data_IF_167553633826
#
_entry.id   IF_167553633826
#
_cell.length_a   1.000
_cell.length_b   1.000
_cell.length_c   1.000
_cell.angle_alpha   90.00
_cell.angle_beta   90.00
_cell.angle_gamma   90.00
#
_symmetry.space_group_name_H-M   'P 1'
#
loop_
_entity.id
_entity.type
_entity.pdbx_description
1 polymer ?
#
# COMPACT_ATOMS: atom_id res chain seq x y z
N UNK A 1 21.78 -18.42 -31.04
CA UNK A 1 21.56 -19.68 -29.50
C UNK A 1 21.31 -18.01 -28.43
N UNK A 2 20.30 -17.72 -28.00
CA UNK A 2 20.44 -17.05 -26.94
C UNK A 2 20.42 -18.05 -25.54
N UNK A 3 22.02 -18.06 -25.02
CA UNK A 3 22.09 -18.25 -23.77
C UNK A 3 20.66 -18.41 -22.07
N UNK A 4 20.40 -19.13 -22.38
CA UNK A 4 19.35 -19.60 -21.22
C UNK A 4 19.80 -19.98 -19.85
N UNK A 5 19.73 -19.00 -18.90
CA UNK A 5 19.97 -19.41 -17.71
C UNK A 5 18.67 -19.48 -16.79
N UNK A 6 19.05 -20.33 -15.66
CA UNK A 6 17.66 -20.67 -14.95
C UNK A 6 16.20 -20.88 -14.92
N UNK A 7 16.57 -21.93 -16.31
CA UNK A 7 14.91 -22.73 -16.40
C UNK A 7 14.10 -23.18 -15.46
N UNK A 8 12.45 -22.79 -15.42
CA UNK A 8 11.76 -23.49 -13.98
C UNK A 8 10.25 -23.81 -15.08
N UNK A 9 9.90 -24.87 -14.61
CA UNK A 9 8.81 -24.75 -15.21
C UNK A 9 8.18 -25.37 -13.85
N UNK A 10 6.64 -24.75 -13.94
CA UNK A 10 5.79 -25.33 -13.05
C UNK A 10 4.37 -24.82 -13.06
N UNK A 11 3.44 -25.75 -12.46
CA UNK A 11 1.57 -25.05 -12.82
C UNK A 11 1.19 -24.66 -11.94
N UNK A 12 0.32 -23.65 -12.35
CA UNK A 12 0.08 -22.77 -11.26
C UNK A 12 -1.91 -22.95 -11.83
N UNK A 13 -2.78 -22.27 -10.74
CA UNK A 13 -4.18 -21.74 -11.02
C UNK A 13 -4.64 -20.85 -10.27
N UNK A 14 -4.77 -19.70 -10.63
CA UNK A 14 -5.82 -18.56 -9.72
C UNK A 14 -7.30 -18.74 -9.79
N UNK A 15 -8.12 -19.03 -8.37
CA UNK A 15 -9.58 -18.61 -8.59
C UNK A 15 -9.77 -17.38 -7.55
N UNK A 16 -10.88 -16.76 -7.71
CA UNK A 16 -11.52 -15.73 -7.05
C UNK A 16 -12.26 -16.63 -5.90
N UNK A 17 -11.93 -15.82 -4.11
CA UNK A 17 -13.08 -16.39 -3.34
C UNK A 17 -13.17 -15.25 -2.26
N UNK A 18 -14.02 -15.53 -2.02
CA UNK A 18 -14.85 -14.48 -0.34
C UNK A 18 -14.37 -15.32 1.02
N UNK A 19 -13.22 -14.27 1.65
CA UNK A 19 -12.83 -14.89 2.97
C UNK A 19 -13.78 -14.23 3.98
N UNK A 20 -14.31 -15.45 4.67
CA UNK A 20 -15.31 -15.54 6.13
C UNK A 20 -14.55 -15.27 7.02
N UNK A 21 -14.07 -15.34 8.21
CA UNK A 21 -14.32 -15.97 9.80
C UNK A 21 -13.43 -17.16 9.40
N UNK A 22 -12.24 -17.22 8.78
CA UNK A 22 -11.26 -18.62 8.87
C UNK A 22 -11.66 -19.58 7.71
N UNK A 23 -12.52 -19.26 6.48
CA UNK A 23 -13.01 -20.38 5.68
C UNK A 23 -12.73 -18.94 4.16
N UNK A 24 -12.43 -19.89 3.18
CA UNK A 24 -12.50 -19.28 2.14
C UNK A 24 -13.89 -20.17 1.13
N UNK A 25 -14.21 -18.79 1.05
CA UNK A 25 -15.92 -19.40 0.26
C UNK A 25 -16.19 -19.51 -0.74
N UNK A 26 -16.70 -20.07 -2.15
CA UNK A 26 -17.39 -20.18 -3.52
C UNK A 26 -18.18 -18.79 -3.97
N UNK A 27 -17.28 -17.51 -4.58
CA UNK A 27 -17.78 -16.08 -4.90
C UNK A 27 -19.12 -16.24 -5.45
N UNK A 28 -20.42 -15.79 -5.05
CA UNK A 28 -21.61 -16.18 -5.19
C UNK A 28 -21.89 -15.23 -6.25
N UNK A 29 -20.96 -14.25 -6.78
CA UNK A 29 -21.38 -13.58 -7.88
C UNK A 29 -20.29 -13.15 -8.27
N UNK A 30 -19.80 -13.71 -9.77
CA UNK A 30 -18.58 -13.28 -10.71
C UNK A 30 -18.72 -11.80 -11.14
N UNK A 31 -19.66 -10.96 -11.25
CA UNK A 31 -19.71 -9.55 -11.64
C UNK A 31 -20.32 -9.04 -10.81
N UNK A 32 -19.70 -8.63 -9.70
CA UNK A 32 -19.06 -7.72 -8.51
C UNK A 32 -17.85 -7.33 -8.55
N UNK A 33 -17.43 -6.28 -9.15
CA UNK A 33 -15.89 -6.15 -9.52
C UNK A 33 -15.21 -5.35 -8.09
N UNK A 34 -16.07 -4.89 -7.03
CA UNK A 34 -15.89 -4.34 -5.75
C UNK A 34 -16.47 -5.04 -4.67
N UNK A 35 -16.36 -6.01 -4.52
CA UNK A 35 -16.05 -6.72 -3.29
C UNK A 35 -15.08 -6.66 -2.34
N UNK A 36 -14.54 -6.03 -1.62
CA UNK A 36 -13.50 -5.88 -1.20
C UNK A 36 -13.56 -7.22 0.07
N UNK A 37 -14.08 -8.07 -0.14
CA UNK A 37 -13.50 -9.18 0.57
C UNK A 37 -12.92 -10.21 -0.46
N UNK A 38 -13.12 -10.04 -1.75
CA UNK A 38 -13.09 -10.85 -2.49
C UNK A 38 -10.94 -11.14 -2.70
N UNK A 39 -10.68 -12.50 -2.44
CA UNK A 39 -9.26 -12.48 -2.59
C UNK A 39 -8.87 -13.62 -3.69
N UNK A 40 -8.00 -13.21 -4.23
CA UNK A 40 -7.12 -14.38 -5.36
C UNK A 40 -6.28 -15.42 -4.78
N UNK A 41 -7.04 -16.63 -4.71
CA UNK A 41 -5.67 -17.57 -4.46
C UNK A 41 -5.46 -18.15 -5.66
N UNK A 42 -3.81 -18.08 -5.80
CA UNK A 42 -3.05 -18.88 -6.30
C UNK A 42 -2.79 -20.48 -5.60
N UNK A 43 -2.64 -21.49 -6.49
CA UNK A 43 -2.82 -22.71 -6.12
C UNK A 43 -1.84 -23.39 -7.05
N UNK A 44 -1.21 -23.76 -6.48
CA UNK A 44 -0.01 -24.62 -6.55
C UNK A 44 0.76 -26.03 -5.93
N UNK A 45 1.44 -27.08 -6.59
CA UNK A 45 1.54 -28.12 -5.81
C UNK A 45 3.37 -27.88 -5.12
N UNK A 46 3.50 -28.43 -3.95
CA UNK A 46 4.58 -28.81 -3.35
C UNK A 46 6.31 -29.13 -4.08
N UNK A 47 5.61 -29.54 -5.52
CA UNK A 47 6.55 -30.30 -6.41
C UNK A 47 7.55 -29.05 -6.83
N UNK A 48 6.18 -28.62 -7.44
CA UNK A 48 6.06 -26.91 -7.97
C UNK A 48 6.80 -25.83 -7.24
N UNK A 49 6.37 -25.48 -6.22
CA UNK A 49 6.94 -24.79 -5.25
C UNK A 49 8.52 -25.17 -4.66
N UNK A 50 9.19 -26.25 -4.83
CA UNK A 50 10.26 -26.38 -4.30
C UNK A 50 11.11 -25.92 -5.49
N UNK A 51 10.20 -26.49 -6.70
CA UNK A 51 11.45 -26.10 -8.18
C UNK A 51 11.04 -24.65 -7.67
N UNK A 52 10.56 -23.87 -7.80
CA UNK A 52 10.95 -22.54 -7.77
C UNK A 52 11.72 -21.73 -6.58
N UNK A 53 11.38 -22.44 -5.60
CA UNK A 53 12.11 -21.46 -4.35
C UNK A 53 13.53 -21.96 -4.05
N UNK A 54 13.87 -23.32 -4.86
CA UNK A 54 14.85 -24.11 -4.47
C UNK A 54 15.01 -24.91 -2.69
N UNK A 55 13.52 -25.45 -2.14
CA UNK A 55 13.22 -25.51 -1.25
C UNK A 55 13.30 -27.04 -1.26
N UNK A 56 12.91 -27.61 0.36
CA UNK A 56 12.76 -29.18 0.42
C UNK A 56 11.03 -29.27 0.68
N UNK A 57 10.07 -28.58 0.77
CA UNK A 57 8.58 -28.30 1.40
C UNK A 57 8.28 -30.09 1.24
N UNK A 58 7.73 -30.57 2.31
CA UNK A 58 7.18 -31.45 2.68
C UNK A 58 5.81 -31.51 3.07
N UNK A 59 4.88 -31.21 2.48
CA UNK A 59 3.65 -31.35 3.50
C UNK A 59 2.59 -32.77 3.35
N UNK A 60 1.87 -32.90 3.96
CA UNK A 60 1.05 -34.17 4.79
C UNK A 60 -0.27 -33.75 3.64
N UNK A 61 -1.24 -34.76 3.48
CA UNK A 61 -2.44 -34.62 2.75
C UNK A 61 -3.48 -33.44 3.49
N UNK A 62 -3.20 -33.54 4.57
CA UNK A 62 -4.08 -32.48 5.44
C UNK A 62 -3.58 -31.09 5.87
N UNK A 63 -2.34 -31.13 5.43
CA UNK A 63 -1.74 -30.06 5.53
C UNK A 63 -1.46 -28.96 4.16
N UNK A 64 -1.56 -27.70 4.13
CA UNK A 64 -1.26 -26.74 3.35
C UNK A 64 -0.21 -25.94 3.45
N UNK A 65 0.56 -25.19 2.61
CA UNK A 65 1.30 -23.69 2.64
C UNK A 65 0.72 -22.90 2.72
N UNK A 66 0.82 -21.70 3.29
CA UNK A 66 0.25 -20.77 3.39
C UNK A 66 1.66 -19.58 2.60
N UNK A 67 1.43 -18.96 1.65
CA UNK A 67 2.35 -18.12 1.37
C UNK A 67 1.87 -16.50 1.19
N UNK A 68 1.50 -15.65 2.05
CA UNK A 68 1.11 -14.68 2.16
C UNK A 68 1.52 -13.61 2.76
N UNK A 69 1.36 -12.47 1.99
CA UNK A 69 2.11 -10.84 3.02
C UNK A 69 1.04 -10.28 3.46
N UNK A 70 -0.23 -10.46 3.60
CA UNK A 70 -1.27 -10.13 4.11
C UNK A 70 -1.58 -10.50 6.10
N UNK A 71 -1.27 -9.73 6.54
CA UNK A 71 -0.96 -10.12 7.99
C UNK A 71 -2.44 -10.96 8.30
N UNK A 72 -3.47 -11.34 7.76
CA UNK A 72 -4.89 -11.93 8.48
C UNK A 72 -4.29 -13.55 7.81
N UNK A 73 -3.42 -13.32 7.08
CA UNK A 73 -3.58 -14.92 7.00
C UNK A 73 -1.74 -15.67 7.15
N UNK A 74 -0.74 -14.56 7.79
CA UNK A 74 0.37 -15.17 8.23
C UNK A 74 0.41 -15.63 9.83
N UNK A 75 -0.91 -15.97 10.70
CA UNK A 75 -0.80 -16.33 11.98
C UNK A 75 -2.59 -17.17 11.85
N UNK A 76 -2.55 -18.02 10.80
CA UNK A 76 -3.57 -18.79 10.48
C UNK A 76 -2.75 -19.99 10.82
N UNK A 77 -3.53 -20.62 11.87
CA UNK A 77 -3.14 -22.26 12.29
C UNK A 77 -3.88 -23.18 11.17
N UNK A 78 -4.83 -22.90 11.22
CA UNK A 78 -6.27 -23.67 10.59
C UNK A 78 -6.78 -22.68 9.38
N UNK A 79 -6.73 -23.46 8.14
CA UNK A 79 -7.62 -22.66 7.19
C UNK A 79 -8.82 -23.71 6.61
N UNK A 80 -9.68 -23.40 6.32
CA UNK A 80 -11.29 -24.06 6.23
C UNK A 80 -11.30 -24.22 4.35
N UNK A 81 -11.10 -24.85 3.90
CA UNK A 81 -11.43 -25.53 1.86
C UNK A 81 -12.29 -26.42 1.84
N UNK A 82 -12.91 -26.10 0.84
CA UNK A 82 -13.79 -27.10 0.14
C UNK A 82 -14.70 -28.08 1.39
N UNK A 83 -15.14 -27.60 2.22
CA UNK A 83 -15.42 -27.43 3.78
C UNK A 83 -15.07 -28.44 4.61
N UNK A 84 -13.02 -28.86 4.76
CA UNK A 84 -12.02 -29.29 4.88
C UNK A 84 -11.64 -28.51 5.41
N UNK A 85 -10.62 -28.86 6.70
CA UNK A 85 -9.95 -28.18 7.87
C UNK A 85 -8.88 -28.58 7.13
N UNK A 86 -7.61 -28.02 6.89
CA UNK A 86 -6.18 -28.05 6.83
C UNK A 86 -5.91 -27.11 7.77
N UNK A 87 -4.40 -28.10 8.09
CA UNK A 87 -3.40 -27.57 9.67
C UNK A 87 -3.22 -26.44 8.07
N UNK A 88 -2.14 -25.25 8.75
CA UNK A 88 -1.54 -24.17 7.72
C UNK A 88 0.39 -24.60 8.07
N UNK A 89 1.01 -24.20 7.33
CA UNK A 89 2.10 -24.18 7.30
C UNK A 89 2.50 -22.79 6.45
N UNK A 90 3.18 -21.80 7.10
CA UNK A 90 3.63 -20.93 6.54
C UNK A 90 4.79 -20.35 6.01
N UNK A 91 4.76 -20.32 4.71
CA UNK A 91 5.70 -20.29 4.28
C UNK A 91 6.43 -18.75 3.41
N UNK A 92 8.00 -18.91 3.52
CA UNK A 92 8.45 -17.71 2.91
C UNK A 92 8.93 -18.12 1.75
N UNK A 93 9.09 -16.82 0.96
CA UNK A 93 9.32 -16.91 -0.38
C UNK A 93 8.87 -15.53 -0.99
N UNK A 94 9.40 -14.85 -1.59
CA UNK A 94 9.32 -13.28 -2.51
C UNK A 94 8.93 -13.78 -4.03
N UNK A 95 8.60 -15.24 -4.73
CA UNK A 95 8.76 -15.46 -5.38
C UNK A 95 7.03 -15.57 -6.45
N UNK A 96 5.68 -15.57 -5.58
CA UNK A 96 5.23 -16.10 -6.04
C UNK A 96 3.82 -14.85 -4.54
N UNK A 97 3.99 -13.86 -4.64
CA UNK A 97 3.58 -12.62 -3.84
C UNK A 97 2.43 -11.71 -4.63
N UNK A 98 1.63 -12.22 -4.70
CA UNK A 98 0.41 -11.49 -5.67
C UNK A 98 -0.11 -10.30 -4.89
N UNK A 99 -0.13 -9.11 -5.28
CA UNK A 99 -0.86 -8.01 -4.33
C UNK A 99 -2.66 -8.13 -3.95
N UNK A 100 -2.86 -8.35 -2.62
CA UNK A 100 -4.06 -8.63 -2.05
C UNK A 100 -4.34 -10.44 -2.82
N UNK A 101 -3.71 -11.31 -2.99
CA UNK A 101 -3.49 -12.57 -3.11
C UNK A 101 -2.88 -13.23 -1.97
N UNK A 102 -3.27 -14.59 -1.83
CA UNK A 102 -3.10 -15.71 -0.93
C UNK A 102 -2.52 -16.83 -2.23
N UNK A 103 -0.82 -17.41 -1.49
CA UNK A 103 -0.84 -18.30 -2.68
C UNK A 103 -0.62 -19.72 -1.74
N UNK A 104 -1.24 -20.33 -2.39
CA UNK A 104 -1.55 -21.79 -1.52
C UNK A 104 -0.71 -23.23 -2.02
N UNK A 105 -0.29 -23.80 -1.42
CA UNK A 105 0.82 -24.87 -1.46
C UNK A 105 0.10 -26.09 -1.62
N UNK A 106 0.01 -27.10 -1.83
CA UNK A 106 -1.45 -28.77 -2.06
C UNK A 106 0.40 -29.47 -2.07
N UNK A 107 -0.90 -30.27 -1.22
CA UNK A 107 0.75 -31.83 -1.12
C UNK A 107 0.57 -32.32 -2.46
N UNK A 108 -0.30 -32.40 -3.38
CA UNK A 108 -0.19 -32.64 -5.07
C UNK A 108 -1.09 -32.11 -5.83
N UNK A 109 -0.33 -32.74 -7.00
CA UNK A 109 -1.00 -31.74 -8.41
C UNK A 109 -2.92 -32.26 -8.38
N UNK A 110 -3.05 -33.33 -7.76
CA UNK A 110 -4.35 -33.88 -7.84
C UNK A 110 -5.25 -32.88 -6.69
N UNK A 111 -4.62 -32.71 -5.32
CA UNK A 111 -5.67 -31.63 -4.63
C UNK A 111 -5.38 -30.60 -5.25
N UNK A 112 -4.32 -30.05 -5.91
CA UNK A 112 -4.21 -28.67 -6.71
C UNK A 112 -5.48 -28.59 -7.64
N UNK A 113 -6.12 -29.60 -8.32
CA UNK A 113 -6.82 -29.38 -9.27
C UNK A 113 -8.32 -29.98 -8.92
N UNK A 114 -8.51 -30.67 -7.63
CA UNK A 114 -9.37 -30.31 -7.22
C UNK A 114 -10.18 -29.01 -6.36
N UNK A 115 -8.97 -28.34 -6.11
CA UNK A 115 -9.39 -27.18 -5.19
C UNK A 115 -9.72 -26.01 -5.61
N UNK A 116 -9.16 -26.24 -7.32
CA UNK A 116 -9.35 -25.07 -8.34
C UNK A 116 -10.59 -25.26 -9.54
N UNK A 117 -10.94 -26.70 -9.52
CA UNK A 117 -12.34 -26.79 -9.71
C UNK A 117 -12.95 -26.85 -8.72
N UNK A 118 -13.19 -27.02 -7.59
CA UNK A 118 -14.10 -26.61 -6.24
C UNK A 118 -14.56 -25.33 -6.36
N UNK A 119 -13.94 -24.40 -7.09
CA UNK A 119 -13.63 -22.98 -6.44
C UNK A 119 -14.25 -22.58 -7.87
N UNK A 120 -13.87 -23.09 -9.22
CA UNK A 120 -14.33 -22.33 -9.72
C UNK A 120 -14.29 -23.57 -11.37
N UNK A 121 -15.45 -23.65 -11.65
CA UNK A 121 -15.16 -24.96 -12.45
C UNK A 121 -14.78 -24.62 -14.04
N UNK A 122 -14.47 -23.23 -14.61
CA UNK A 122 -13.73 -22.80 -15.66
C UNK A 122 -12.49 -22.71 -15.71
N UNK A 123 -11.86 -22.72 -14.59
CA UNK A 123 -10.32 -22.50 -14.32
C UNK A 123 -9.83 -23.48 -14.81
N UNK A 124 -8.50 -23.41 -15.23
CA UNK A 124 -7.66 -23.66 -16.14
C UNK A 124 -6.34 -24.04 -14.91
N UNK A 125 -5.61 -24.81 -14.99
CA UNK A 125 -4.21 -25.03 -14.91
C UNK A 125 -3.13 -24.41 -15.87
N UNK A 126 -2.66 -23.71 -15.34
CA UNK A 126 -1.50 -22.83 -16.23
C UNK A 126 -0.46 -23.61 -16.47
N UNK A 127 0.46 -24.02 -17.23
CA UNK A 127 1.90 -23.91 -17.39
C UNK A 127 2.52 -22.93 -17.76
N UNK A 128 3.54 -22.76 -16.67
CA UNK A 128 4.32 -21.57 -17.14
C UNK A 128 5.82 -21.99 -16.86
N UNK A 129 7.06 -21.50 -17.72
CA UNK A 129 8.10 -21.67 -17.86
C UNK A 129 8.53 -20.15 -18.03
N UNK A 130 9.39 -20.19 -16.56
CA UNK A 130 10.33 -18.98 -16.57
C UNK A 130 11.94 -19.22 -17.24
N UNK A 131 12.30 -18.37 -17.54
CA UNK A 131 13.98 -18.16 -17.46
C UNK A 131 14.18 -16.93 -18.26
N UNK A 132 15.61 -16.96 -17.45
CA UNK A 132 16.57 -15.86 -18.10
C UNK A 132 17.22 -15.65 -19.07
N UNK A 133 17.09 -14.33 -19.81
CA UNK A 133 17.99 -14.11 -21.00
C UNK A 133 19.40 -13.62 -20.26
N UNK A 134 20.32 -14.05 -21.15
CA UNK A 134 21.99 -13.55 -20.71
C UNK A 134 21.95 -11.94 -21.55
N UNK A 135 20.91 -11.84 -22.57
CA UNK A 135 21.01 -10.63 -23.50
C UNK A 135 20.37 -9.42 -23.05
N UNK A 136 20.50 -8.29 -23.79
CA UNK A 136 20.24 -7.23 -23.00
C UNK A 136 19.64 -6.71 -24.52
N UNK A 137 19.60 -7.05 -25.35
CA UNK A 137 19.11 -6.79 -26.90
C UNK A 137 17.39 -6.58 -26.56
N UNK A 138 17.23 -5.71 -26.07
CA UNK A 138 15.39 -5.55 -26.12
C UNK A 138 14.34 -5.44 -27.78
N UNK A 139 14.96 -5.08 -28.45
CA UNK A 139 14.36 -5.29 -29.62
C UNK A 139 14.54 -6.81 -30.43
N UNK A 140 15.31 -7.65 -30.22
CA UNK A 140 15.15 -8.71 -30.28
C UNK A 140 14.34 -9.58 -29.46
N UNK A 141 14.54 -9.10 -28.54
CA UNK A 141 13.71 -9.79 -27.46
C UNK A 141 11.72 -9.72 -27.97
N UNK A 142 11.49 -8.14 -27.85
CA UNK A 142 10.08 -7.81 -28.61
C UNK A 142 9.99 -8.77 -29.91
N UNK A 143 10.45 -8.58 -30.85
CA UNK A 143 10.30 -9.72 -32.18
C UNK A 143 10.29 -10.60 -32.17
N UNK A 144 10.88 -11.57 -31.36
CA UNK A 144 10.48 -12.79 -31.23
C UNK A 144 9.35 -13.05 -29.97
N UNK A 145 9.30 -12.32 -28.66
CA UNK A 145 7.99 -12.02 -28.39
C UNK A 145 6.48 -12.07 -29.52
N UNK A 146 6.55 -11.32 -29.98
CA UNK A 146 5.45 -11.17 -30.62
C UNK A 146 5.38 -12.13 -31.79
N UNK A 147 6.07 -12.77 -32.50
CA UNK A 147 6.05 -13.88 -33.27
C UNK A 147 5.41 -15.31 -32.86
N UNK A 148 6.30 -15.46 -30.95
CA UNK A 148 5.81 -16.82 -30.75
C UNK A 148 4.20 -16.58 -30.09
N UNK A 149 3.80 -15.03 -29.64
CA UNK A 149 2.29 -15.06 -29.29
C UNK A 149 1.81 -15.21 -30.13
N UNK A 150 1.71 -14.74 -31.41
CA UNK A 150 1.06 -15.07 -33.02
C UNK A 150 0.63 -16.39 -33.14
N UNK A 151 2.27 -17.43 -33.24
CA UNK A 151 2.16 -18.55 -33.39
C UNK A 151 1.51 -19.39 -32.66
N UNK A 152 1.64 -19.36 -31.32
CA UNK A 152 1.69 -20.42 -30.04
C UNK A 152 0.32 -20.08 -29.41
N UNK A 153 -0.23 -18.99 -29.57
CA UNK A 153 -1.33 -18.56 -28.49
C UNK A 153 -1.30 -18.72 -26.82
N UNK A 154 0.53 -18.26 -26.79
CA UNK A 154 1.24 -18.14 -25.48
C UNK A 154 1.17 -16.80 -25.30
N UNK A 155 0.91 -16.38 -23.81
CA UNK A 155 1.10 -15.53 -23.10
C UNK A 155 2.74 -15.04 -22.73
N UNK A 156 3.67 -14.03 -23.03
CA UNK A 156 4.93 -13.81 -22.40
C UNK A 156 4.90 -12.38 -22.27
N UNK A 157 5.09 -12.84 -20.89
CA UNK A 157 5.55 -11.38 -19.64
C UNK A 157 7.07 -11.10 -19.47
N UNK A 158 7.54 -10.64 -19.63
CA UNK A 158 9.05 -10.00 -19.46
C UNK A 158 8.92 -9.00 -18.29
N UNK A 159 9.60 -9.29 -17.64
CA UNK A 159 9.73 -8.97 -16.09
C UNK A 159 10.46 -7.34 -15.97
N UNK A 160 11.01 -6.90 -16.90
CA UNK A 160 11.37 -5.29 -16.98
C UNK A 160 9.80 -4.29 -17.21
N UNK A 161 9.13 -5.07 -18.60
CA UNK A 161 7.81 -4.48 -18.47
C UNK A 161 6.91 -4.39 -17.54
N UNK A 162 6.98 -5.29 -17.24
CA UNK A 162 5.80 -5.38 -15.87
C UNK A 162 6.44 -4.89 -14.92
N UNK A 163 7.72 -4.71 -15.11
CA UNK A 163 8.07 -3.47 -13.62
C UNK A 163 8.24 -1.93 -13.95
N UNK A 164 8.31 -1.52 -15.51
CA UNK A 164 7.95 -0.46 -16.26
C UNK A 164 6.63 -0.18 -16.08
N UNK A 165 5.23 -1.12 -16.22
CA UNK A 165 3.89 -0.65 -15.78
C UNK A 165 3.61 -0.01 -14.58
N UNK A 166 4.14 -1.03 -13.80
CA UNK A 166 4.09 -0.62 -12.38
C UNK A 166 4.71 0.41 -11.68
N UNK A 167 6.00 1.10 -12.27
CA UNK A 167 6.12 2.38 -12.00
C UNK A 167 5.70 3.40 -12.35
N UNK A 168 5.25 3.08 -13.69
CA UNK A 168 4.20 4.23 -14.44
C UNK A 168 3.02 4.54 -13.48
N UNK A 169 2.35 3.39 -13.23
CA UNK A 169 1.25 3.58 -12.31
C UNK A 169 1.30 4.09 -10.87
N UNK A 170 2.64 3.91 -10.33
CA UNK A 170 2.85 4.12 -8.92
C UNK A 170 3.43 5.93 -9.10
N UNK A 171 4.19 6.26 -10.21
CA UNK A 171 4.47 6.98 -11.09
C UNK A 171 3.57 8.46 -10.74
N UNK A 172 2.50 7.93 -11.45
CA UNK A 172 1.21 8.70 -11.41
C UNK A 172 0.54 9.10 -10.53
N UNK A 173 0.33 8.05 -9.85
CA UNK A 173 -0.10 8.14 -8.58
C UNK A 173 0.34 9.10 -7.45
N UNK A 174 1.83 9.38 -7.27
CA UNK A 174 2.63 10.03 -6.59
C UNK A 174 2.66 11.41 -7.10
N UNK A 175 2.50 11.48 -8.78
CA UNK A 175 2.68 12.89 -9.14
C UNK A 175 1.20 13.24 -9.04
N UNK A 176 0.03 12.58 -9.01
CA UNK A 176 -1.34 13.25 -8.44
C UNK A 176 -1.47 13.55 -7.76
N UNK A 177 -1.35 12.61 -6.70
CA UNK A 177 -0.83 12.90 -4.80
C UNK A 177 -0.39 14.07 -4.08
N UNK A 178 1.07 14.57 -5.02
CA UNK A 178 1.76 15.33 -4.68
C UNK A 178 1.41 17.03 -5.37
N UNK A 179 0.56 16.84 -6.47
CA UNK A 179 -0.34 18.33 -6.67
C UNK A 179 -1.33 18.71 -6.25
N UNK A 180 -2.26 17.45 -5.22
CA UNK A 180 -3.45 17.95 -4.82
C UNK A 180 -2.95 18.40 -3.46
N UNK A 181 -1.42 17.42 -2.53
CA UNK A 181 -1.39 18.25 -1.58
C UNK A 181 -0.63 19.33 -1.46
N UNK A 182 0.10 19.74 -2.44
CA UNK A 182 0.52 21.28 -2.82
C UNK A 182 -0.77 22.10 -2.83
N UNK A 183 -1.77 21.80 -3.62
CA UNK A 183 -3.19 22.77 -3.88
C UNK A 183 -3.61 22.89 -2.32
N UNK A 184 -3.99 21.88 -1.83
CA UNK A 184 -4.06 22.10 -0.36
C UNK A 184 -3.46 23.05 0.60
N UNK A 185 -2.14 22.40 0.56
CA UNK A 185 -1.48 22.64 1.25
C UNK A 185 -1.09 24.58 0.91
N UNK A 186 -0.95 24.88 -0.15
CA UNK A 186 -0.98 26.43 -0.56
C UNK A 186 -2.53 27.20 -0.10
N UNK A 187 -3.52 26.80 -0.10
CA UNK A 187 -5.35 26.93 0.18
C UNK A 187 -5.27 27.25 1.92
N UNK A 188 -4.67 26.20 2.81
CA UNK A 188 -4.58 26.12 4.36
C UNK A 188 -3.80 27.38 4.53
N UNK A 189 -2.47 27.41 4.10
CA UNK A 189 -1.73 29.02 4.38
C UNK A 189 -2.55 30.03 4.37
N UNK A 190 -2.72 30.05 3.00
CA UNK A 190 -3.96 31.17 2.49
C UNK A 190 -4.82 31.77 3.89
N UNK A 191 -5.68 30.39 4.00
CA UNK A 191 -6.83 30.52 5.02
C UNK A 191 -6.05 31.11 6.11
N UNK A 192 -5.30 30.32 6.47
CA UNK A 192 -4.49 30.80 8.21
C UNK A 192 -3.81 32.43 7.95
N UNK A 193 -3.40 32.82 6.78
CA UNK A 193 -3.18 33.84 6.85
C UNK A 193 -3.52 34.88 6.89
N UNK A 194 -5.44 35.17 6.21
CA UNK A 194 -6.02 35.52 5.80
C UNK A 194 -7.02 36.15 7.78
N UNK A 195 -7.13 34.60 8.14
CA UNK A 195 -7.92 34.49 9.45
C UNK A 195 -7.00 35.42 10.50
N UNK A 196 -5.66 35.12 10.44
CA UNK A 196 -4.75 35.63 11.49
C UNK A 196 -4.39 37.20 10.90
N UNK A 197 -4.51 37.83 9.84
CA UNK A 197 -4.92 39.51 9.88
C UNK A 197 -6.28 39.82 9.93
N UNK A 198 -6.76 38.84 10.00
CA UNK A 198 -8.15 39.47 10.59
C UNK A 198 -8.69 39.58 12.16
N UNK A 199 -8.26 38.36 12.44
CA UNK A 199 -8.08 38.29 14.22
C UNK A 199 -6.91 39.74 14.81
N UNK A 200 -5.84 39.94 14.16
CA UNK A 200 -5.26 41.14 14.24
C UNK A 200 -5.59 42.67 14.26
N UNK A 201 -6.35 42.39 13.13
CA UNK A 201 -6.74 43.87 13.16
C UNK A 201 -7.85 44.14 13.98
N UNK A 202 -9.01 43.04 14.80
CA UNK A 202 -9.98 42.58 16.07
C UNK A 202 -9.16 43.21 16.90
N UNK A 203 -8.17 42.52 17.48
CA UNK A 203 -7.48 42.38 18.94
C UNK A 203 -6.92 43.69 18.96
N UNK A 204 -6.39 44.34 17.80
CA UNK A 204 -5.84 45.65 17.96
C UNK A 204 -6.87 46.88 18.84
N UNK A 205 -7.82 47.00 18.55
CA UNK A 205 -9.08 47.78 19.51
C UNK A 205 -8.83 46.95 20.83
N UNK A 206 -8.74 45.73 21.30
CA UNK A 206 -8.78 45.36 22.54
C UNK A 206 -7.29 45.40 23.33
N UNK A 207 -6.25 45.16 22.34
CA UNK A 207 -4.71 45.37 22.78
C UNK A 207 -4.63 47.05 23.30
N UNK A 208 -5.47 48.36 22.70
CA UNK A 208 -5.25 49.57 22.86
C UNK A 208 -6.11 49.86 24.64
N UNK A 209 -7.03 49.29 24.25
CA UNK A 209 -7.66 49.69 25.64
C UNK A 209 -7.17 48.91 27.19
N UNK A 210 -6.13 47.89 26.59
CA UNK A 210 -5.51 47.32 27.74
C UNK A 210 -4.25 48.12 28.31
N UNK A 211 -3.72 48.48 26.95
CA UNK A 211 -2.64 49.67 27.44
C UNK A 211 -3.30 50.87 28.17
N UNK A 212 -4.52 51.69 28.03
CA UNK A 212 -5.23 52.69 28.56
C UNK A 212 -5.40 52.58 29.92
N UNK A 213 -5.62 51.13 30.49
CA UNK A 213 -6.11 50.54 31.59
C UNK A 213 -4.85 50.29 32.53
N UNK A 214 -3.60 50.59 31.67
CA UNK A 214 -2.14 50.68 32.74
C UNK A 214 -1.36 48.78 33.11
N UNK A 215 -2.08 48.32 31.75
CA UNK A 215 -0.81 46.96 31.37
C UNK A 215 -0.09 47.02 31.20
N UNK A 216 1.27 46.41 31.85
CA UNK A 216 2.46 46.57 31.01
C UNK A 216 2.65 46.38 29.99
N UNK A 217 3.51 46.59 29.24
CA UNK A 217 4.05 46.36 27.41
C UNK A 217 4.26 44.87 27.37
N UNK A 218 5.26 43.89 28.27
CA UNK A 218 5.44 42.76 28.32
C UNK A 218 4.34 41.60 28.97
N UNK A 219 3.35 42.09 29.94
CA UNK A 219 2.10 41.64 30.14
C UNK A 219 1.25 41.11 28.78
N UNK A 220 1.03 42.25 27.53
CA UNK A 220 0.21 42.28 26.70
C UNK A 220 0.94 41.38 25.76
N UNK A 221 2.40 41.58 25.40
CA UNK A 221 2.93 40.67 24.70
C UNK A 221 3.14 39.18 25.07
N UNK A 222 3.18 38.74 26.30
CA UNK A 222 2.64 37.49 26.58
C UNK A 222 1.57 36.66 26.27
N UNK A 223 0.54 37.63 26.24
CA UNK A 223 -0.74 37.27 26.23
C UNK A 223 -1.05 37.06 24.94
N UNK A 224 -0.52 38.09 23.79
CA UNK A 224 -0.30 37.96 22.20
C UNK A 224 0.24 36.63 21.88
N UNK A 225 1.66 36.38 22.65
CA UNK A 225 2.26 35.12 21.95
C UNK A 225 1.31 33.56 22.33
N UNK A 226 0.88 33.83 23.90
CA UNK A 226 -0.08 32.71 24.20
C UNK A 226 -1.71 32.50 22.99
N UNK A 227 -1.74 33.55 22.61
CA UNK A 227 -2.81 33.41 21.85
C UNK A 227 -2.47 32.90 20.54
N UNK A 228 -1.54 33.15 19.79
CA UNK A 228 -1.06 32.83 18.52
C UNK A 228 -0.40 31.53 18.71
N UNK A 229 0.04 31.28 19.68
CA UNK A 229 0.70 29.86 20.21
C UNK A 229 -0.36 28.95 19.78
N UNK A 230 -1.72 29.31 20.93
CA UNK A 230 -2.57 28.36 20.69
C UNK A 230 -3.03 27.90 19.17
N UNK A 231 -3.65 29.05 18.98
CA UNK A 231 -4.17 29.17 17.30
C UNK A 231 -3.65 28.06 16.61
N UNK A 232 -2.04 28.21 16.20
CA UNK A 232 -1.24 27.57 15.53
C UNK A 232 -1.03 26.34 16.33
N UNK A 233 -0.85 25.94 17.35
CA UNK A 233 -0.86 24.56 17.98
C UNK A 233 -1.85 23.76 17.60
N UNK A 234 -3.09 24.29 18.25
CA UNK A 234 -4.25 23.46 17.84
C UNK A 234 -4.88 22.58 16.72
N UNK A 235 -4.70 23.00 15.80
CA UNK A 235 -4.61 22.36 14.35
C UNK A 235 -3.93 21.48 14.46
N UNK A 236 -2.71 21.38 14.53
CA UNK A 236 -1.62 20.33 14.33
C UNK A 236 -1.91 18.96 15.55
N UNK A 237 -1.99 19.76 16.48
CA UNK A 237 -2.56 18.47 17.52
C UNK A 237 -3.67 17.81 17.08
N UNK A 238 -4.76 17.65 16.54
CA UNK A 238 -5.92 17.39 16.02
C UNK A 238 -5.68 16.67 14.68
N UNK A 239 -4.44 17.30 13.67
CA UNK A 239 -4.09 16.58 12.49
C UNK A 239 -3.57 15.74 12.87
N UNK A 240 -2.29 15.34 13.63
CA UNK A 240 -1.55 14.48 14.09
C UNK A 240 -2.08 13.28 14.85
N UNK A 241 -3.45 13.15 15.65
CA UNK A 241 -4.17 12.32 16.13
C UNK A 241 -5.10 12.00 14.89
N UNK A 242 -5.70 12.61 14.23
CA UNK A 242 -6.15 11.95 13.23
C UNK A 242 -5.66 11.29 12.04
N UNK A 243 -4.52 11.20 11.50
CA UNK A 243 -3.55 10.91 11.08
C UNK A 243 -2.73 9.68 11.64
N UNK A 244 -2.59 9.76 12.82
CA UNK A 244 -2.07 8.99 13.91
C UNK A 244 -3.46 7.41 13.58
N UNK A 245 -4.63 7.65 14.01
CA UNK A 245 -6.12 6.81 13.63
C UNK A 245 -5.89 6.29 12.59
N UNK A 246 -5.82 6.76 11.53
CA UNK A 246 -5.71 6.87 10.08
C UNK A 246 -4.92 5.72 9.80
N UNK A 247 -3.45 5.70 10.53
CA UNK A 247 -2.30 4.85 9.90
C UNK A 247 -2.82 3.76 10.28
N UNK A 248 -3.10 2.55 10.45
CA UNK A 248 -3.93 1.49 10.50
C UNK A 248 -4.54 1.17 9.25
N UNK A 249 -5.68 1.92 9.06
CA UNK A 249 -6.39 1.84 7.99
C UNK A 249 -5.05 1.97 6.26
N UNK A 250 -4.37 3.21 6.38
CA UNK A 250 -3.51 3.28 5.48
C UNK A 250 -2.17 2.24 5.11
N UNK A 251 -2.08 1.62 6.29
CA UNK A 251 -1.37 0.29 6.30
C UNK A 251 -1.87 -0.73 6.00
N UNK A 252 -2.99 -1.01 6.31
CA UNK A 252 -4.48 -2.14 5.49
C UNK A 252 -4.31 -2.00 4.22
N UNK A 253 -4.54 -0.53 3.46
CA UNK A 253 -4.94 -0.20 2.26
C UNK A 253 -3.63 -0.29 1.53
N UNK A 254 -2.13 -0.01 2.05
CA UNK A 254 -0.96 -0.26 1.09
C UNK A 254 -0.79 -1.89 1.31
N UNK A 255 -1.08 -2.74 2.43
CA UNK A 255 -0.98 -4.32 1.70
C UNK A 255 -1.89 -4.56 0.99
N UNK A 256 -2.96 -4.18 0.57
CA UNK A 256 -3.79 -4.68 -1.15
C UNK A 256 -2.61 -4.35 -1.71
N UNK A 257 -2.41 -3.04 -2.06
CA UNK A 257 -0.99 -3.04 -3.22
C UNK A 257 0.72 -3.61 -2.84
N UNK A 258 0.71 -4.69 -1.77
CA UNK A 258 1.57 -5.29 -1.70
C UNK A 258 2.50 -5.12 -0.85
N UNK A 259 2.66 -3.75 0.04
CA UNK A 259 3.54 -2.89 0.53
C UNK A 259 2.99 -3.37 2.26
N UNK A 260 4.29 -4.49 2.08
CA UNK A 260 3.88 -5.14 3.91
C UNK A 260 5.45 -4.76 4.69
N UNK A 261 6.42 -4.17 3.69
CA UNK A 261 7.28 -3.45 4.68
C UNK A 261 7.02 -2.45 5.38
N UNK A 262 6.63 -3.20 6.96
CA UNK A 262 6.29 -2.13 8.36
C UNK A 262 7.75 -1.21 8.83
N UNK A 263 9.00 -1.69 8.29
CA UNK A 263 9.93 -0.53 8.50
C UNK A 263 9.98 0.39 7.68
N UNK A 264 9.88 0.25 5.98
CA UNK A 264 9.69 0.97 5.29
C UNK A 264 8.58 2.16 5.44
N UNK A 265 7.06 1.29 5.47
CA UNK A 265 6.31 2.39 6.18
C UNK A 265 5.93 2.79 7.27
N UNK A 266 6.37 3.02 8.22
CA UNK A 266 7.14 3.63 9.59
C UNK A 266 8.05 4.69 9.59
N UNK A 267 9.23 4.67 8.64
CA UNK A 267 10.28 5.12 8.31
C UNK A 267 9.87 6.34 7.04
N UNK A 268 8.64 6.02 6.40
CA UNK A 268 7.91 7.09 5.16
C UNK A 268 7.11 7.84 5.71
N UNK A 269 6.29 7.14 6.70
CA UNK A 269 5.63 7.78 7.60
C UNK A 269 5.96 8.69 8.07
N UNK A 270 6.99 8.52 9.38
CA UNK A 270 7.68 9.51 10.22
C UNK A 270 8.15 10.68 9.24
N UNK A 271 8.93 10.15 8.38
CA UNK A 271 9.64 11.18 7.46
C UNK A 271 8.72 12.52 6.79
N UNK A 272 7.28 11.76 6.17
CA UNK A 272 6.13 13.11 6.02
C UNK A 272 5.94 13.61 7.13
N UNK A 273 5.51 12.90 8.41
CA UNK A 273 4.98 13.86 9.80
C UNK A 273 6.38 14.69 9.81
N UNK A 274 7.45 14.73 10.03
CA UNK A 274 8.60 15.51 10.02
C UNK A 274 8.40 16.94 9.05
N UNK A 275 8.55 15.94 7.81
CA UNK A 275 8.99 17.37 6.70
C UNK A 275 7.37 18.26 6.59
N UNK A 276 6.23 17.89 6.99
CA UNK A 276 4.99 18.47 7.04
C UNK A 276 5.12 19.59 8.52
N UNK A 277 5.47 18.96 9.46
CA UNK A 277 5.87 19.88 10.48
C UNK A 277 6.74 21.15 10.58
N UNK A 278 7.90 20.48 9.48
CA UNK A 278 8.76 21.97 9.01
C UNK A 278 7.97 22.89 8.57
N UNK A 279 7.32 22.23 7.60
CA UNK A 279 6.58 23.28 6.58
C UNK A 279 5.87 24.34 7.64
N UNK A 280 5.30 23.58 8.34
CA UNK A 280 4.27 24.26 8.90
C UNK A 280 4.68 25.00 10.48
N UNK A 281 6.06 24.57 10.81
CA UNK A 281 6.82 25.60 11.50
C UNK A 281 7.31 27.19 10.84
N UNK A 282 7.92 26.90 9.57
CA UNK A 282 8.08 28.02 8.62
C UNK A 282 6.65 29.16 8.59
N UNK A 283 5.58 28.06 8.06
CA UNK A 283 4.74 29.02 8.00
C UNK A 283 4.17 29.87 9.44
N UNK A 284 4.07 29.09 10.48
CA UNK A 284 4.21 29.92 11.76
C UNK A 284 4.88 31.19 11.69
N UNK A 285 6.25 31.01 11.61
CA UNK A 285 7.09 32.19 11.82
C UNK A 285 6.68 33.03 11.01
N UNK A 286 6.26 32.89 9.53
CA UNK A 286 5.76 34.28 8.61
C UNK A 286 4.79 35.08 8.92
N UNK A 287 3.95 33.79 9.38
CA UNK A 287 2.53 35.01 10.05
C UNK A 287 2.43 35.36 10.93
N UNK A 288 3.36 34.75 12.21
CA UNK A 288 3.85 35.56 13.67
C UNK A 288 3.94 36.66 13.30
N UNK A 289 5.25 36.89 12.36
CA UNK A 289 6.06 37.85 11.71
C UNK A 289 4.91 39.23 11.88
N UNK A 290 4.09 38.59 10.81
CA UNK A 290 3.22 39.71 10.39
C UNK A 290 1.50 39.87 11.35
N UNK A 291 1.37 39.03 11.88
CA UNK A 291 0.27 39.30 12.99
C UNK A 291 1.07 39.99 14.29
N UNK A 292 2.06 40.18 14.73
CA UNK A 292 3.36 40.89 15.67
C UNK A 292 3.39 42.66 15.01
N UNK A 293 3.54 42.71 13.60
CA UNK A 293 4.08 44.17 13.18
C UNK A 293 2.16 44.41 13.01
N UNK A 294 1.35 43.45 12.93
CA UNK A 294 -0.01 44.86 12.70
C UNK A 294 -0.68 45.60 14.26
N UNK A 295 -0.15 44.70 15.39
CA UNK A 295 -0.67 45.03 16.51
C UNK A 295 0.50 46.33 17.13
N UNK A 296 1.41 46.11 16.50
CA UNK A 296 2.42 47.21 17.01
C UNK A 296 2.07 48.56 16.20
N UNK A 297 1.36 48.34 15.25
CA UNK A 297 1.34 49.62 14.60
C UNK A 297 0.26 50.70 14.77
#
# INVERSE_FOLDING_TARGET
>A
HADVDAFREYTSGSVAVTYKKGSFVKRDNENSPLDLNSIYLIVMNQKDYNTINHTHLRLKHNEMGILANHFIFQKLDHIKLMNQTFKTNQLKGDHFSFPGGVTLVTHNVNQQRQLIHYYQTTANINSYIAFNLKTKDTQSIDHIKSKLMKQYDIQIDNKDELNKDMFDIYGGLIFVGTIVSLVLMIGTFTMMYYKNIAEGYEDRKNYRIMRQVGLEEERIRSVIHDQVVIIFTLPIIVSMIHVLCASKMIYTLLGILDVNNIKLFLTTYIGVLVFVMIIYALMYVMTSRVYYRLIHR
#
